data_IF_101273245374
#
_entry.id   IF_101273245374
#
_cell.length_a   1.000
_cell.length_b   1.000
_cell.length_c   1.000
_cell.angle_alpha   90.00
_cell.angle_beta   90.00
_cell.angle_gamma   90.00
#
_symmetry.space_group_name_H-M   'P 1'
#
loop_
_entity.id
_entity.type
_entity.pdbx_description
1 polymer ?
#
# COMPACT_ATOMS: atom_id res chain seq x y z
N UNK A 1 -9.44 -6.58 22.20
CA UNK A 1 -8.69 -7.37 21.25
C UNK A 1 -8.63 -6.35 20.14
N UNK A 2 -7.65 -5.97 19.86
CA UNK A 2 -7.68 -4.93 19.09
C UNK A 2 -7.43 -5.21 16.86
N UNK A 3 -7.19 -7.08 17.34
CA UNK A 3 -7.52 -7.66 15.86
C UNK A 3 -8.48 -8.40 16.08
N UNK A 4 -9.72 -9.31 15.48
CA UNK A 4 -10.37 -10.02 15.59
C UNK A 4 -10.61 -11.16 14.66
N UNK A 5 -11.02 -11.94 14.52
CA UNK A 5 -11.44 -13.03 13.36
C UNK A 5 -9.94 -13.43 12.28
N UNK A 6 -8.25 -14.01 13.47
CA UNK A 6 -7.61 -14.06 12.39
C UNK A 6 -6.84 -15.27 13.44
N UNK A 7 -6.97 -16.42 12.65
CA UNK A 7 -6.71 -17.49 12.98
C UNK A 7 -4.89 -17.46 13.45
N UNK A 8 -3.97 -16.60 12.86
CA UNK A 8 -2.83 -16.68 12.60
C UNK A 8 -2.22 -15.25 12.93
N UNK A 9 -1.02 -15.14 13.01
CA UNK A 9 0.10 -14.10 13.26
C UNK A 9 -0.51 -12.74 12.78
N UNK A 10 -0.80 -11.20 13.15
CA UNK A 10 -0.82 -10.32 12.85
C UNK A 10 0.74 -9.47 12.66
N UNK A 11 0.50 -8.92 11.29
CA UNK A 11 1.38 -8.00 10.73
C UNK A 11 1.58 -6.40 10.80
N UNK A 12 1.47 -5.67 11.82
CA UNK A 12 0.90 -4.26 11.57
C UNK A 12 1.95 -3.30 11.21
N UNK A 13 1.81 -2.33 9.86
CA UNK A 13 2.44 -1.70 9.41
C UNK A 13 2.46 -0.03 9.03
N UNK A 14 3.05 0.42 10.11
CA UNK A 14 2.66 2.09 10.19
C UNK A 14 3.37 2.74 8.81
N UNK A 15 2.90 3.53 8.16
CA UNK A 15 3.39 4.12 7.25
C UNK A 15 3.81 5.63 7.80
N UNK A 16 4.94 6.53 7.91
CA UNK A 16 4.89 7.41 8.33
C UNK A 16 4.15 8.38 7.36
N UNK A 17 4.08 9.71 7.70
CA UNK A 17 3.61 10.96 7.86
C UNK A 17 4.69 11.65 6.27
N UNK A 18 4.01 12.74 5.30
CA UNK A 18 4.53 13.18 4.79
C UNK A 18 5.25 14.42 5.20
N UNK A 19 5.95 15.00 4.96
CA UNK A 19 6.46 16.27 5.40
C UNK A 19 5.44 17.41 5.39
N UNK A 20 5.33 17.73 6.52
CA UNK A 20 4.22 18.49 6.32
C UNK A 20 4.99 20.29 6.74
N UNK A 21 6.30 20.71 6.46
CA UNK A 21 6.92 21.77 6.51
C UNK A 21 7.44 21.79 5.58
N UNK A 22 8.19 21.46 4.16
CA UNK A 22 8.96 21.42 3.43
C UNK A 22 8.88 20.36 2.20
N UNK A 23 8.57 20.86 0.91
CA UNK A 23 8.58 19.79 0.03
C UNK A 23 10.12 18.68 -0.30
N UNK A 24 9.55 17.82 -0.38
CA UNK A 24 11.01 16.96 -0.65
C UNK A 24 10.40 15.73 -1.93
N UNK A 25 11.95 15.43 -2.35
CA UNK A 25 11.78 14.44 -3.51
C UNK A 25 13.03 13.87 -3.32
N UNK A 26 12.92 12.29 -3.20
CA UNK A 26 14.18 11.27 -2.98
C UNK A 26 13.88 10.52 -4.59
N UNK A 27 15.29 9.98 -4.74
CA UNK A 27 14.89 8.92 -5.79
C UNK A 27 16.13 8.69 -5.96
N UNK A 28 16.20 6.96 -6.40
CA UNK A 28 17.36 6.13 -6.86
C UNK A 28 17.00 5.37 -7.72
N UNK A 29 17.93 5.01 -9.03
CA UNK A 29 18.03 4.43 -10.05
C UNK A 29 18.95 3.41 -9.78
N UNK A 30 18.72 2.03 -9.93
CA UNK A 30 19.83 0.89 -9.46
C UNK A 30 19.93 0.04 -11.01
N UNK A 31 20.44 -0.61 -11.00
CA UNK A 31 21.11 -1.64 -12.26
C UNK A 31 19.23 -2.27 -12.63
N UNK A 32 18.24 -2.82 -11.72
CA UNK A 32 17.11 -3.50 -12.09
C UNK A 32 16.20 -2.87 -11.43
N UNK A 33 16.16 -1.75 -10.74
CA UNK A 33 14.69 -1.11 -9.94
C UNK A 33 15.03 0.37 -9.94
N UNK A 34 14.11 1.23 -10.16
CA UNK A 34 14.07 2.36 -9.33
C UNK A 34 13.00 2.74 -8.70
N UNK A 35 13.09 3.61 -7.60
CA UNK A 35 12.71 4.69 -6.55
C UNK A 35 12.40 5.66 -6.44
N UNK A 36 10.70 5.98 -6.35
CA UNK A 36 10.64 7.79 -6.25
C UNK A 36 9.79 7.90 -5.41
N UNK A 37 10.40 9.20 -3.86
CA UNK A 37 9.98 9.39 -2.97
C UNK A 37 9.48 10.73 -3.48
N UNK A 38 7.89 11.23 -3.00
CA UNK A 38 7.74 12.82 -3.31
C UNK A 38 6.80 13.09 -2.10
N UNK A 39 7.33 13.72 -1.27
CA UNK A 39 6.25 14.57 0.10
C UNK A 39 6.35 16.34 -0.40
N UNK A 40 4.98 16.65 0.87
CA UNK A 40 5.51 17.55 0.84
C UNK A 40 3.78 18.21 2.13
N UNK A 41 3.64 19.93 2.20
CA UNK A 41 3.05 20.03 2.73
C UNK A 41 1.97 20.40 1.79
N UNK A 42 0.23 19.72 2.07
CA UNK A 42 -1.08 20.39 1.30
C UNK A 42 -1.11 21.56 2.37
N UNK A 43 -1.03 22.03 3.24
CA UNK A 43 -1.10 23.23 4.24
C UNK A 43 0.45 23.19 5.54
N UNK A 44 0.82 23.88 5.17
CA UNK A 44 2.13 24.19 6.01
C UNK A 44 1.89 24.17 7.18
N UNK A 45 2.90 23.14 8.02
CA UNK A 45 2.78 22.59 9.84
C UNK A 45 1.40 21.99 9.77
N UNK A 46 0.53 21.48 9.23
CA UNK A 46 -0.83 21.16 9.45
C UNK A 46 -0.72 20.04 8.85
N UNK A 47 -1.32 19.82 6.88
CA UNK A 47 -1.56 18.74 6.30
C UNK A 47 -0.31 18.58 5.51
N UNK A 48 -0.22 17.15 4.84
CA UNK A 48 0.50 16.48 4.20
C UNK A 48 0.74 15.73 3.57
N UNK A 49 1.19 15.37 2.04
CA UNK A 49 1.37 14.27 1.40
C UNK A 49 2.50 13.30 0.48
N UNK A 50 2.59 12.49 1.00
CA UNK A 50 3.62 11.33 0.48
C UNK A 50 3.12 10.52 -0.40
N UNK A 51 3.62 10.19 -1.70
CA UNK A 51 4.00 9.77 -2.78
C UNK A 51 5.21 8.37 -2.89
N UNK A 52 4.70 7.65 -3.12
CA UNK A 52 6.53 6.59 -3.13
C UNK A 52 5.92 5.38 -4.41
N UNK A 53 6.91 5.51 -5.29
CA UNK A 53 6.63 4.45 -6.20
C UNK A 53 8.59 3.74 -6.03
N UNK A 54 7.65 2.45 -6.35
CA UNK A 54 9.33 1.99 -7.24
C UNK A 54 8.87 0.32 -8.24
N UNK A 55 9.52 0.69 -8.81
CA UNK A 55 9.60 -0.44 -9.76
C UNK A 55 10.81 -1.20 -10.81
N UNK A 56 10.60 -2.34 -11.08
CA UNK A 56 11.83 -2.64 -12.10
C UNK A 56 11.63 -2.87 -13.09
N UNK A 57 12.69 -2.64 -14.05
CA UNK A 57 12.66 -2.59 -15.11
C UNK A 57 14.09 -3.63 -15.66
N UNK A 58 14.02 -4.92 -15.09
CA UNK A 58 15.22 -5.63 -14.84
C UNK A 58 14.76 -6.73 -16.67
N UNK A 59 13.94 -7.16 -16.91
CA UNK A 59 12.93 -7.81 -17.90
C UNK A 59 13.58 -6.79 -19.39
N UNK A 60 13.85 -5.71 -19.24
CA UNK A 60 14.45 -5.25 -20.57
C UNK A 60 15.85 -5.42 -21.03
N UNK A 61 16.75 -5.71 -19.76
CA UNK A 61 18.29 -6.49 -19.82
C UNK A 61 17.82 -7.61 -20.34
N UNK A 62 16.92 -8.30 -19.64
CA UNK A 62 16.79 -9.87 -20.23
C UNK A 62 16.28 -10.49 -21.61
N UNK A 63 15.95 -9.31 -22.15
CA UNK A 63 15.56 -8.71 -23.76
C UNK A 63 16.69 -9.10 -24.13
N UNK A 64 17.85 -8.71 -24.06
CA UNK A 64 19.16 -8.39 -24.76
C UNK A 64 19.89 -9.55 -24.59
N UNK A 65 19.18 -10.50 -23.77
CA UNK A 65 19.93 -11.91 -23.97
C UNK A 65 18.87 -12.93 -24.44
N UNK A 66 19.07 -14.23 -24.66
CA UNK A 66 18.11 -15.17 -25.50
C UNK A 66 17.04 -15.53 -23.74
N UNK A 67 17.16 -15.20 -23.35
CA UNK A 67 16.31 -15.82 -22.16
C UNK A 67 14.85 -14.83 -21.84
N UNK A 68 13.55 -16.03 -22.29
CA UNK A 68 12.51 -15.80 -22.57
C UNK A 68 11.75 -15.29 -20.66
N UNK A 69 12.66 -15.19 -19.42
CA UNK A 69 12.38 -15.22 -18.44
C UNK A 69 11.99 -13.36 -17.87
N UNK A 70 10.67 -13.54 -17.74
CA UNK A 70 10.28 -12.24 -17.08
C UNK A 70 10.19 -12.13 -15.46
N UNK A 71 10.72 -10.92 -14.56
CA UNK A 71 10.83 -10.48 -13.55
C UNK A 71 10.14 -8.92 -13.48
N UNK A 72 9.07 -8.75 -13.41
CA UNK A 72 8.86 -7.59 -13.13
C UNK A 72 8.04 -7.18 -11.54
N UNK A 73 8.18 -5.88 -11.34
CA UNK A 73 7.25 -5.47 -9.93
C UNK A 73 7.28 -3.95 -10.13
N UNK A 74 6.11 -3.42 -9.47
CA UNK A 74 5.95 -2.08 -9.58
C UNK A 74 5.30 -1.81 -8.58
N UNK A 75 4.69 -0.71 -7.61
CA UNK A 75 4.35 -0.67 -6.60
C UNK A 75 4.00 1.12 -5.98
N UNK A 76 3.06 1.47 -6.02
CA UNK A 76 2.87 2.77 -5.30
C UNK A 76 1.77 2.86 -4.41
N UNK A 77 2.92 3.78 -3.41
CA UNK A 77 2.38 4.18 -1.67
C UNK A 77 1.84 5.50 -1.89
N UNK A 78 0.61 5.73 -1.11
CA UNK A 78 0.31 7.24 -1.14
C UNK A 78 -0.10 6.84 0.03
N UNK A 79 -0.02 8.49 0.47
CA UNK A 79 -0.65 9.01 2.19
C UNK A 79 -1.07 10.30 1.99
N UNK A 80 -1.98 11.00 2.58
CA UNK A 80 -2.38 12.02 3.36
C UNK A 80 -3.03 12.26 4.05
N UNK A 81 -2.76 13.40 4.64
CA UNK A 81 -3.42 13.74 6.29
C UNK A 81 -3.82 15.16 6.29
N UNK A 82 -4.91 15.28 6.31
CA UNK A 82 -6.01 16.48 6.69
C UNK A 82 -6.16 16.84 8.27
N UNK A 83 -5.69 18.22 8.26
CA UNK A 83 -5.95 18.26 10.06
C UNK A 83 -7.24 19.40 9.93
N UNK A 84 -8.83 19.24 9.89
CA UNK A 84 -9.27 19.89 9.68
C UNK A 84 -9.81 20.64 11.04
N UNK A 85 -9.53 20.59 11.96
CA UNK A 85 -9.42 21.26 13.03
C UNK A 85 -8.61 20.78 14.23
N UNK A 86 -9.00 21.21 15.58
CA UNK A 86 -8.44 20.76 16.36
C UNK A 86 -8.74 19.13 17.09
N UNK A 87 -9.82 18.67 16.82
CA UNK A 87 -10.37 18.03 16.85
C UNK A 87 -10.73 16.62 16.26
N UNK A 88 -10.25 17.51 14.49
CA UNK A 88 -10.90 16.78 13.62
C UNK A 88 -9.67 16.20 12.78
N UNK A 89 -9.11 15.03 12.47
CA UNK A 89 -8.16 14.51 11.68
C UNK A 89 -8.52 13.56 10.64
N UNK A 90 -8.44 13.59 9.08
CA UNK A 90 -8.59 12.71 8.19
C UNK A 90 -7.11 12.51 7.90
N UNK A 91 -7.22 10.59 7.17
CA UNK A 91 -6.38 10.34 6.62
C UNK A 91 -6.58 9.54 5.77
N UNK A 92 -6.34 9.33 4.75
CA UNK A 92 -6.07 8.69 3.20
C UNK A 92 -4.77 7.85 3.12
N UNK A 93 -4.66 6.89 2.86
CA UNK A 93 -3.55 6.24 2.16
C UNK A 93 -4.16 5.30 1.14
N UNK A 94 -3.27 4.69 0.37
CA UNK A 94 -3.46 3.61 -0.75
C UNK A 94 -1.91 2.79 -0.76
N UNK A 95 -2.33 2.05 -1.23
CA UNK A 95 -1.41 1.19 -1.92
C UNK A 95 -1.39 0.19 -3.21
N UNK A 96 -1.09 0.28 -4.01
CA UNK A 96 -1.33 -0.57 -5.40
C UNK A 96 -0.01 -1.32 -5.73
N UNK A 97 -0.48 -2.57 -5.83
CA UNK A 97 1.17 -3.59 -6.45
C UNK A 97 1.03 -4.28 -6.90
N UNK A 98 1.84 -4.68 -8.23
CA UNK A 98 1.47 -5.78 -8.85
C UNK A 98 3.20 -5.99 -9.09
N UNK A 99 3.40 -7.32 -9.04
CA UNK A 99 4.22 -8.59 -9.20
C UNK A 99 4.02 -9.84 -10.63
N UNK A 100 4.79 -9.97 -11.61
CA UNK A 100 4.47 -11.08 -12.18
C UNK A 100 6.42 -11.80 -12.59
N UNK A 101 5.86 -13.08 -12.48
CA UNK A 101 7.77 -13.91 -12.81
C UNK A 101 7.25 -15.09 -13.59
N UNK A 102 7.58 -14.64 -14.75
CA UNK A 102 7.44 -15.97 -15.89
C UNK A 102 8.79 -16.55 -15.91
N UNK A 103 8.93 -17.64 -16.10
CA UNK A 103 10.24 -18.81 -16.34
C UNK A 103 9.93 -19.61 -17.87
N UNK A 104 10.27 -19.03 -19.39
CA UNK A 104 11.10 -19.95 -20.28
C UNK A 104 9.37 -20.58 -20.88
N UNK A 105 8.42 -19.71 -21.03
CA UNK A 105 7.06 -19.95 -20.92
C UNK A 105 6.23 -21.14 -20.60
N UNK A 106 7.10 -21.42 -19.49
CA UNK A 106 6.62 -23.19 -18.88
C UNK A 106 5.79 -22.94 -17.36
N UNK A 107 6.15 -21.67 -16.34
CA UNK A 107 5.79 -20.94 -15.63
C UNK A 107 5.56 -19.86 -15.84
N UNK A 108 4.14 -19.14 -15.09
CA UNK A 108 3.72 -17.65 -14.82
C UNK A 108 3.29 -17.93 -13.46
N UNK A 109 3.95 -16.58 -12.59
CA UNK A 109 3.20 -16.40 -11.17
C UNK A 109 2.81 -14.84 -11.59
N UNK A 110 1.51 -14.29 -11.26
CA UNK A 110 1.15 -12.96 -10.54
C UNK A 110 0.35 -12.91 -9.43
N UNK A 111 0.63 -11.93 -9.00
CA UNK A 111 -0.07 -11.37 -8.10
C UNK A 111 -0.36 -9.41 -7.90
N UNK A 112 -1.46 -9.10 -7.05
CA UNK A 112 -1.50 -7.84 -6.99
C UNK A 112 -2.73 -7.39 -5.65
N UNK A 113 -2.20 -6.63 -5.73
CA UNK A 113 -3.19 -5.99 -4.32
C UNK A 113 -3.11 -4.65 -4.40
N UNK A 114 -4.41 -4.01 -3.88
CA UNK A 114 -4.69 -2.77 -4.09
C UNK A 114 -5.48 -2.14 -3.05
N UNK A 115 -5.29 -1.34 -2.19
CA UNK A 115 -5.62 -0.92 -0.95
C UNK A 115 -6.50 0.44 -0.83
N UNK A 116 -7.12 0.89 -0.04
CA UNK A 116 -7.79 1.97 0.00
C UNK A 116 -7.79 2.37 1.12
N UNK A 117 -7.59 3.29 2.23
CA UNK A 117 -7.65 3.25 3.76
C UNK A 117 -8.33 5.13 4.16
N UNK A 118 -9.44 5.32 4.27
CA UNK A 118 -10.15 6.39 4.71
C UNK A 118 -10.03 5.97 6.13
N UNK A 119 -9.51 6.71 6.89
CA UNK A 119 -9.37 7.08 8.32
C UNK A 119 -9.87 8.29 8.86
N UNK A 120 -10.89 8.67 9.73
CA UNK A 120 -11.68 9.70 10.38
C UNK A 120 -10.71 9.50 12.16
N UNK A 121 -10.15 10.50 12.39
CA UNK A 121 -9.59 10.92 13.90
C UNK A 121 -10.42 11.83 14.60
N UNK A 122 -11.19 11.68 15.41
CA UNK A 122 -12.21 12.37 15.93
C UNK A 122 -11.92 12.34 17.85
N UNK A 123 -11.63 13.76 18.28
CA UNK A 123 -11.20 13.68 19.76
C UNK A 123 -12.97 14.27 20.15
N UNK A 124 -13.38 13.52 20.86
CA UNK A 124 -15.48 14.00 21.20
C UNK A 124 -14.88 14.83 22.68
N UNK A 125 -13.96 14.43 23.73
CA UNK A 125 -13.44 15.75 24.59
C UNK A 125 -12.15 15.68 24.73
N UNK A 126 -11.75 15.83 25.96
CA UNK A 126 -9.97 15.40 26.14
C UNK A 126 -9.94 14.24 26.73
N UNK A 127 -10.57 13.43 27.12
CA UNK A 127 -10.13 11.84 27.62
C UNK A 127 -11.12 10.71 26.42
N UNK A 128 -11.84 11.29 25.89
CA UNK A 128 -12.27 10.29 24.44
C UNK A 128 -12.06 10.92 23.27
N UNK A 129 -11.73 9.43 22.79
CA UNK A 129 -11.75 9.59 21.33
C UNK A 129 -11.85 8.52 20.28
N UNK A 130 -12.15 8.97 18.91
CA UNK A 130 -13.02 7.86 18.08
C UNK A 130 -11.90 7.93 17.01
N UNK A 131 -11.72 6.53 16.41
CA UNK A 131 -10.94 6.38 14.47
C UNK A 131 -11.72 5.13 14.20
N UNK A 132 -12.70 6.56 13.12
CA UNK A 132 -13.62 5.46 12.02
C UNK A 132 -12.59 5.13 10.78
N UNK A 133 -12.30 4.18 10.78
CA UNK A 133 -11.93 3.68 9.84
C UNK A 133 -13.07 2.51 8.14
N UNK A 134 -12.67 3.37 6.92
CA UNK A 134 -13.16 2.62 5.86
C UNK A 134 -12.00 2.05 4.96
N UNK A 135 -12.28 0.56 4.91
CA UNK A 135 -11.20 -0.27 4.14
C UNK A 135 -11.43 -0.94 3.11
N UNK A 136 -10.69 -0.45 2.08
CA UNK A 136 -11.36 -1.17 0.68
C UNK A 136 -9.94 -2.35 0.69
N UNK A 137 -9.78 -3.67 0.03
CA UNK A 137 -8.95 -4.17 -0.50
C UNK A 137 -9.71 -5.04 -1.76
N UNK A 138 -8.40 -5.23 -2.87
CA UNK A 138 -8.47 -6.16 -3.80
C UNK A 138 -7.28 -6.73 -3.92
N UNK A 139 -7.39 -8.03 -3.98
CA UNK A 139 -5.78 -9.13 -4.11
C UNK A 139 -6.46 -9.79 -5.00
N UNK A 140 -5.56 -10.36 -5.72
CA UNK A 140 -5.54 -11.60 -6.90
C UNK A 140 -4.31 -11.94 -6.99
N UNK A 141 -4.57 -13.33 -7.04
CA UNK A 141 -3.60 -14.17 -7.64
C UNK A 141 -3.52 -15.51 -8.68
N UNK A 142 -2.75 -15.37 -9.32
CA UNK A 142 -2.15 -16.11 -10.83
C UNK A 142 -1.17 -16.89 -10.72
N UNK A 143 -1.78 -18.52 -11.51
CA UNK A 143 -0.74 -19.50 -11.08
C UNK A 143 -0.86 -20.32 -12.13
N UNK A 144 -0.11 -19.96 -13.41
CA UNK A 144 -0.23 -20.94 -14.68
C UNK A 144 1.08 -22.04 -15.41
N UNK A 145 0.80 -23.16 -15.41
CA UNK A 145 1.67 -24.25 -15.35
C UNK A 145 1.72 -24.43 -17.23
N UNK A 146 1.84 -24.04 -18.18
CA UNK A 146 1.99 -24.62 -19.14
C UNK A 146 2.05 -26.02 -19.35
N UNK A 147 3.33 -26.61 -19.11
CA UNK A 147 3.80 -28.24 -18.75
C UNK A 147 2.24 -29.21 -18.88
N UNK A 148 1.33 -28.62 -17.99
CA UNK A 148 0.72 -29.89 -17.57
C UNK A 148 -0.88 -28.52 -17.59
N UNK A 149 -1.23 -27.31 -18.47
CA UNK A 149 -2.29 -27.29 -18.66
C UNK A 149 -2.55 -26.78 -17.76
N UNK A 150 -2.06 -26.09 -16.73
CA UNK A 150 -2.64 -25.78 -15.02
C UNK A 150 -2.92 -23.92 -15.04
N UNK A 151 -4.12 -23.65 -15.49
CA UNK A 151 -4.49 -22.07 -15.25
C UNK A 151 -5.15 -22.12 -13.61
N UNK A 152 -4.55 -21.79 -12.55
CA UNK A 152 -5.13 -21.19 -11.59
C UNK A 152 -5.19 -19.54 -11.05
N UNK A 153 -6.44 -19.20 -11.11
CA UNK A 153 -6.52 -17.68 -10.43
C UNK A 153 -7.64 -17.78 -8.95
N UNK A 154 -7.54 -16.73 -8.62
CA UNK A 154 -8.17 -16.47 -7.19
C UNK A 154 -7.95 -14.96 -6.73
N UNK A 155 -8.86 -14.59 -5.64
CA UNK A 155 -9.39 -13.05 -5.84
C UNK A 155 -9.95 -12.71 -4.60
N UNK A 156 -9.94 -11.97 -3.56
CA UNK A 156 -10.04 -11.70 -2.47
C UNK A 156 -10.61 -10.22 -2.59
N UNK A 157 -12.12 -9.69 -2.26
CA UNK A 157 -12.34 -8.51 -2.60
C UNK A 157 -13.05 -8.10 -1.24
N UNK A 158 -12.51 -6.88 -0.13
CA UNK A 158 -13.22 -7.10 0.99
C UNK A 158 -13.11 -5.29 1.49
N UNK A 159 -14.32 -4.84 1.82
CA UNK A 159 -14.78 -3.77 2.13
C UNK A 159 -14.71 -3.75 4.11
N UNK A 160 -14.09 -3.23 4.85
CA UNK A 160 -14.41 -3.09 6.18
C UNK A 160 -14.28 -1.69 6.90
N UNK A 161 -15.88 -1.99 7.57
CA UNK A 161 -15.87 -0.74 8.37
C UNK A 161 -15.51 -1.01 10.25
N UNK A 162 -14.36 -0.20 10.37
CA UNK A 162 -13.80 -0.37 11.47
C UNK A 162 -13.98 0.76 12.41
N UNK A 163 -15.10 0.70 13.58
CA UNK A 163 -15.21 2.29 14.27
C UNK A 163 -14.07 1.21 16.16
N UNK A 164 -12.89 1.91 16.56
CA UNK A 164 -12.44 2.46 17.74
C UNK A 164 -12.84 4.02 18.61
N UNK A 165 -13.48 3.16 19.89
CA UNK A 165 -14.00 3.91 20.72
C UNK A 165 -13.07 4.03 22.64
N UNK A 166 -12.23 5.14 22.42
CA UNK A 166 -10.98 4.79 23.57
C UNK A 166 -11.67 6.37 24.97
N UNK A 167 -11.74 5.68 25.92
CA UNK A 167 -11.90 6.57 26.54
C UNK A 167 -10.51 6.19 27.84
N UNK A 168 -9.74 7.76 28.29
CA UNK A 168 -8.66 7.07 29.52
C UNK A 168 -9.42 7.65 30.78
N UNK A 169 -9.42 6.88 31.80
CA UNK A 169 -9.80 7.10 32.70
C UNK A 169 -8.56 7.47 33.86
N UNK A 170 -8.61 8.60 34.46
CA UNK A 170 -7.60 9.72 35.32
C UNK A 170 -7.91 9.01 36.53
#
# INVERSE_FOLDING_TARGET
>A
QSYGGRLSSVLDVYQKDGNNQNFSMNGGIGAISSRLLVEGPIQKNQSSFLVASRGTYAHLFLKLTDIENIAYFYDLNTKSNFVIDNKNKIFLSGYFGRDLFKLDGTFMNTYGNSTLNLRWNHLINEKTFSNTSLIFSDYYYGLQLDFVGFDWKSGIKNLNFKFDLKNYYS
#
